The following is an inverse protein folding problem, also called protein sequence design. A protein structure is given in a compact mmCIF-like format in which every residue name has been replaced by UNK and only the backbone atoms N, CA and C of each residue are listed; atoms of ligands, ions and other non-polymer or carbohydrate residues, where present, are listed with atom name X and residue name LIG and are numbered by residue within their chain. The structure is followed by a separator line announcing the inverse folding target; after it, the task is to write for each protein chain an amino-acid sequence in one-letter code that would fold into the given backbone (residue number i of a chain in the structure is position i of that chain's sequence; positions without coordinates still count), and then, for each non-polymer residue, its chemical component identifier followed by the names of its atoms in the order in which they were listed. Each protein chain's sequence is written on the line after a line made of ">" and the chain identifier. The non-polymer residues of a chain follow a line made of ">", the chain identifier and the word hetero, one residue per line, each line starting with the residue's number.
data_IF_126063876123
#
_entry.id   IF_126063876123
#
_cell.length_a   1.000
_cell.length_b   1.000
_cell.length_c   1.000
_cell.angle_alpha   90.00
_cell.angle_beta   90.00
_cell.angle_gamma   90.00
#
_symmetry.space_group_name_H-M   'P 1'
#
loop_
_entity.id
_entity.type
_entity.pdbx_description
1 polymer ?
#
# COMPACT_ATOMS: atom_id res chain seq x y z
N UNK A 1 -50.41 17.08 68.43
CA UNK A 1 -49.47 18.16 68.30
C UNK A 1 -48.18 17.37 68.09
N UNK A 2 -47.80 16.68 67.63
CA UNK A 2 -46.26 15.84 67.69
C UNK A 2 -45.32 15.38 66.43
N UNK A 3 -44.71 16.11 66.37
CA UNK A 3 -43.35 15.21 66.27
C UNK A 3 -42.00 16.71 65.84
N UNK A 4 -40.59 16.43 66.73
CA UNK A 4 -39.72 16.91 66.66
C UNK A 4 -38.96 15.79 65.87
N UNK A 5 -38.41 16.57 64.38
CA UNK A 5 -37.46 15.92 63.60
C UNK A 5 -36.50 16.89 63.97
N UNK A 6 -35.12 15.46 65.24
CA UNK A 6 -33.92 15.73 64.67
C UNK A 6 -33.17 14.93 64.61
N UNK A 7 -31.90 14.91 63.76
CA UNK A 7 -30.71 14.30 63.05
C UNK A 7 -30.99 13.35 61.77
N UNK A 8 -29.91 14.12 61.43
CA UNK A 8 -29.42 13.71 59.95
C UNK A 8 -28.28 12.19 60.01
N UNK A 9 -28.15 10.89 59.32
CA UNK A 9 -28.16 10.24 59.71
C UNK A 9 -27.69 9.12 58.27
N UNK A 10 -27.90 9.92 56.91
CA UNK A 10 -27.44 9.23 55.60
C UNK A 10 -26.05 8.11 55.44
N UNK A 11 -26.11 7.29 56.45
CA UNK A 11 -24.78 6.49 56.43
C UNK A 11 -24.41 4.84 55.07
N UNK A 12 -24.84 5.46 54.04
CA UNK A 12 -24.66 4.12 53.05
C UNK A 12 -22.89 4.27 53.18
N UNK A 13 -22.62 3.09 53.84
CA UNK A 13 -21.64 2.60 53.51
C UNK A 13 -21.65 1.67 52.38
N UNK A 14 -20.85 2.14 50.77
CA UNK A 14 -21.10 1.03 50.19
C UNK A 14 -19.78 0.63 50.19
N UNK A 15 -19.67 -0.89 50.87
CA UNK A 15 -18.15 -1.43 49.93
C UNK A 15 -17.46 -1.75 49.32
N UNK A 16 -16.92 -0.62 48.89
CA UNK A 16 -15.87 -1.12 47.20
C UNK A 16 -15.16 -2.26 47.38
N UNK A 17 -15.65 -3.25 46.69
CA UNK A 17 -14.39 -4.46 46.85
C UNK A 17 -13.84 -4.26 46.21
N UNK A 18 -12.02 -4.59 46.76
CA UNK A 18 -10.49 -4.67 46.46
C UNK A 18 -10.67 -4.91 44.31
N UNK A 19 -11.60 -6.26 44.50
CA UNK A 19 -11.79 -6.02 43.03
C UNK A 19 -12.13 -5.75 41.92
N UNK A 20 -13.54 -4.66 42.08
CA UNK A 20 -13.29 -3.71 41.23
C UNK A 20 -12.45 -2.30 41.45
N UNK A 21 -11.64 -2.05 42.39
CA UNK A 21 -10.41 -1.46 41.98
C UNK A 21 -9.43 -1.78 41.32
N UNK A 22 -8.56 -3.12 41.29
CA UNK A 22 -8.12 -3.98 40.67
C UNK A 22 -8.41 -3.66 38.71
N UNK A 23 -9.71 -3.93 38.77
CA UNK A 23 -10.32 -3.96 37.21
C UNK A 23 -10.17 -2.49 36.94
N UNK A 24 -10.28 -1.95 37.67
CA UNK A 24 -9.91 -0.43 37.40
C UNK A 24 -8.60 -0.18 37.04
N UNK A 25 -8.22 -0.38 37.36
CA UNK A 25 -6.41 -0.02 37.79
C UNK A 25 -6.00 -0.72 36.18
N UNK A 26 -6.28 -2.09 35.80
CA UNK A 26 -6.06 -2.52 34.76
C UNK A 26 -6.65 -1.85 33.12
N UNK A 27 -7.85 -1.27 33.82
CA UNK A 27 -8.34 -0.76 32.30
C UNK A 27 -7.46 0.67 32.04
N UNK A 28 -6.91 1.14 33.17
CA UNK A 28 -6.03 2.64 32.92
C UNK A 28 -4.57 2.36 32.95
N UNK A 29 -4.25 0.91 32.97
CA UNK A 29 -2.74 1.04 33.00
C UNK A 29 -2.79 0.60 30.81
N UNK A 30 -4.06 0.11 30.59
CA UNK A 30 -4.49 -0.18 29.25
C UNK A 30 -4.31 1.32 28.16
N UNK A 31 -4.80 2.11 29.09
CA UNK A 31 -4.87 3.74 28.46
C UNK A 31 -3.96 4.20 28.27
N UNK A 32 -3.21 3.84 29.72
CA UNK A 32 -1.83 4.73 29.48
C UNK A 32 -1.14 4.25 28.57
N UNK A 33 -1.14 2.98 28.42
CA UNK A 33 0.03 2.45 27.01
C UNK A 33 -0.41 2.82 25.61
N UNK A 34 -1.87 3.05 25.69
CA UNK A 34 -2.42 3.50 24.30
C UNK A 34 -2.18 4.62 24.48
N UNK A 35 -2.27 5.79 25.37
CA UNK A 35 -1.69 7.17 25.16
C UNK A 35 0.08 7.29 24.48
N UNK A 36 0.84 6.47 25.41
CA UNK A 36 2.10 6.53 25.17
C UNK A 36 2.94 6.24 23.83
N UNK A 37 2.04 4.79 23.36
CA UNK A 37 2.00 4.59 21.97
C UNK A 37 1.50 5.67 21.11
N UNK A 38 0.66 6.36 21.64
CA UNK A 38 -0.02 7.81 20.16
C UNK A 38 0.80 8.90 20.88
N UNK A 39 1.32 9.14 21.35
CA UNK A 39 2.50 10.24 21.68
C UNK A 39 3.86 10.57 21.12
N UNK A 40 4.27 8.92 21.04
CA UNK A 40 5.18 8.27 20.56
C UNK A 40 5.51 8.32 18.77
N UNK A 41 4.03 8.18 18.28
CA UNK A 41 3.49 7.99 17.15
C UNK A 41 3.45 9.82 16.42
N UNK A 42 3.00 10.21 17.17
CA UNK A 42 2.84 11.82 17.22
C UNK A 42 4.24 12.82 17.32
N UNK A 43 4.76 12.46 18.17
CA UNK A 43 6.38 12.85 18.49
C UNK A 43 7.25 12.68 16.88
N UNK A 44 6.75 11.50 16.29
CA UNK A 44 7.45 10.73 15.17
C UNK A 44 6.96 11.53 13.83
N UNK A 45 5.78 11.78 13.89
CA UNK A 45 4.55 12.69 12.88
C UNK A 45 5.75 14.36 12.54
N UNK A 46 5.46 14.31 14.08
CA UNK A 46 6.18 16.06 14.13
C UNK A 46 7.42 16.31 14.00
N UNK A 47 8.53 15.09 14.13
CA UNK A 47 9.71 15.43 13.54
C UNK A 47 9.89 15.02 11.93
N UNK A 48 9.26 14.52 11.33
CA UNK A 48 8.19 14.33 9.77
C UNK A 48 8.27 15.17 9.26
N UNK A 49 7.27 16.26 9.36
CA UNK A 49 6.79 17.82 9.47
C UNK A 49 7.72 18.67 9.83
N UNK A 50 8.64 18.19 10.88
CA UNK A 50 9.58 19.59 10.48
C UNK A 50 10.55 19.10 9.82
N UNK A 51 11.02 17.89 9.32
CA UNK A 51 12.35 17.84 8.67
C UNK A 51 11.50 17.95 6.44
N UNK A 52 10.36 18.07 6.72
CA UNK A 52 9.41 18.24 5.70
C UNK A 52 9.57 20.16 5.50
N UNK A 53 9.65 20.51 6.47
CA UNK A 53 9.59 22.08 6.45
C UNK A 53 10.60 22.57 6.27
N UNK A 54 11.70 21.94 6.66
CA UNK A 54 13.22 22.76 6.54
C UNK A 54 13.93 21.97 4.65
N UNK A 55 13.06 21.22 4.44
CA UNK A 55 13.48 20.98 2.78
C UNK A 55 12.55 21.87 1.85
N UNK A 56 11.21 22.01 2.46
CA UNK A 56 10.67 23.04 1.34
C UNK A 56 11.51 24.18 1.55
N UNK A 57 12.55 24.88 2.35
CA UNK A 57 12.48 26.47 2.76
C UNK A 57 14.16 26.38 1.95
N UNK A 58 14.43 25.25 0.94
CA UNK A 58 15.57 25.05 -0.06
C UNK A 58 14.66 25.12 -1.49
N UNK A 59 13.59 25.18 -1.85
CA UNK A 59 13.27 25.40 -3.35
C UNK A 59 13.28 24.01 -3.93
N UNK A 60 12.56 23.06 -3.54
CA UNK A 60 13.18 21.54 -3.95
C UNK A 60 11.80 21.15 -3.60
N UNK A 61 10.91 21.95 -4.33
CA UNK A 61 9.34 21.03 -4.20
C UNK A 61 9.01 21.11 -5.89
N UNK A 62 9.48 19.95 -6.00
CA UNK A 62 8.92 19.07 -7.52
C UNK A 62 9.54 17.24 -7.59
N UNK A 63 8.39 16.57 -6.65
CA UNK A 63 8.14 15.54 -6.64
C UNK A 63 9.93 15.05 -5.16
N UNK A 64 9.06 14.41 -4.45
CA UNK A 64 10.22 13.29 -3.67
C UNK A 64 9.95 12.14 -4.62
N UNK A 65 11.25 11.99 -5.51
CA UNK A 65 11.93 11.21 -5.99
C UNK A 65 12.20 9.77 -5.33
N UNK A 66 11.24 9.07 -4.48
CA UNK A 66 11.89 7.59 -4.25
C UNK A 66 12.82 7.62 -5.31
N UNK A 67 13.85 7.82 -5.79
CA UNK A 67 14.98 7.72 -6.58
C UNK A 67 15.85 6.68 -6.16
N UNK A 68 15.65 5.53 -5.61
CA UNK A 68 16.31 4.11 -5.58
C UNK A 68 16.28 4.01 -7.71
N UNK A 69 16.86 4.88 -8.27
CA UNK A 69 17.22 3.85 -9.43
C UNK A 69 18.02 3.05 -9.73
N UNK A 70 17.89 1.94 -9.37
CA UNK A 70 18.38 1.18 -9.26
C UNK A 70 19.37 0.94 -10.31
N UNK A 71 18.82 1.13 -11.82
CA UNK A 71 19.32 0.50 -12.99
C UNK A 71 18.61 -0.38 -13.56
N UNK A 72 18.01 -0.88 -12.72
CA UNK A 72 17.96 -2.69 -12.73
C UNK A 72 16.83 -2.63 -13.89
N UNK A 73 15.72 -1.79 -14.00
CA UNK A 73 14.49 -1.85 -15.34
C UNK A 73 15.11 -1.14 -16.26
N UNK A 74 16.36 -1.12 -17.09
CA UNK A 74 17.18 -0.21 -18.19
C UNK A 74 17.81 -1.27 -18.86
N UNK A 75 18.14 -0.39 -20.24
CA UNK A 75 19.08 -1.16 -21.02
C UNK A 75 18.06 -1.32 -22.43
N UNK A 76 18.19 -2.53 -22.86
CA UNK A 76 17.24 -3.27 -24.06
C UNK A 76 16.48 -3.57 -23.28
N UNK A 77 15.28 -3.85 -24.04
CA UNK A 77 14.12 -5.21 -23.93
C UNK A 77 14.50 -6.28 -24.93
N UNK A 78 14.76 -7.54 -23.89
CA UNK A 78 14.96 -8.49 -25.05
C UNK A 78 13.63 -9.84 -24.92
N UNK A 79 13.21 -9.93 -26.22
CA UNK A 79 11.66 -10.76 -26.35
C UNK A 79 11.92 -12.50 -25.37
N UNK A 80 11.34 -12.54 -24.90
CA UNK A 80 11.41 -14.28 -24.83
C UNK A 80 11.08 -15.28 -25.07
N UNK A 81 11.52 -16.17 -25.78
CA UNK A 81 11.51 -16.87 -26.91
C UNK A 81 10.09 -17.86 -26.63
N UNK A 82 9.05 -18.48 -25.67
CA UNK A 82 8.33 -18.87 -24.97
C UNK A 82 7.10 -17.91 -25.84
N UNK A 83 6.17 -18.39 -26.62
CA UNK A 83 5.22 -18.30 -26.72
C UNK A 83 3.98 -17.69 -25.73
N UNK A 84 3.58 -16.60 -25.25
CA UNK A 84 2.26 -16.61 -24.89
C UNK A 84 1.39 -15.56 -25.36
N UNK A 85 0.06 -16.14 -25.85
CA UNK A 85 -0.67 -15.57 -26.68
C UNK A 85 -1.43 -14.71 -25.82
N UNK A 86 -1.71 -14.22 -24.97
CA UNK A 86 -2.30 -13.38 -24.26
C UNK A 86 -1.34 -11.86 -23.85
N UNK A 87 0.19 -11.80 -23.64
CA UNK A 87 1.05 -11.77 -23.90
C UNK A 87 1.21 -10.43 -25.12
N UNK A 88 1.05 -11.39 -26.10
CA UNK A 88 0.93 -10.84 -27.40
C UNK A 88 -0.19 -10.16 -28.22
N UNK A 89 -1.36 -10.49 -27.38
CA UNK A 89 -2.55 -9.83 -27.65
C UNK A 89 -2.84 -8.20 -26.99
N UNK A 90 -2.14 -8.57 -25.79
CA UNK A 90 -1.88 -7.65 -24.88
C UNK A 90 -1.16 -6.92 -25.64
N UNK A 91 0.26 -6.79 -26.07
CA UNK A 91 1.14 -6.12 -26.97
C UNK A 91 0.32 -5.21 -28.24
N UNK A 92 -0.51 -6.04 -29.00
CA UNK A 92 -1.20 -5.37 -29.96
C UNK A 92 -2.25 -4.28 -29.25
N UNK A 93 -2.58 -4.30 -28.19
CA UNK A 93 -3.57 -3.87 -27.71
C UNK A 93 -3.00 -2.39 -27.10
N UNK A 94 -2.09 -2.54 -26.92
CA UNK A 94 -1.25 -1.10 -26.36
C UNK A 94 -0.01 -0.79 -27.62
N UNK A 95 0.48 -1.77 -28.05
CA UNK A 95 1.34 -0.89 -29.24
C UNK A 95 2.58 -1.06 -28.36
N UNK A 96 2.96 -2.28 -27.83
CA UNK A 96 4.21 -2.85 -26.78
C UNK A 96 4.71 -4.02 -27.63
N UNK A 97 5.29 -4.19 -26.95
CA UNK A 97 6.70 -5.54 -27.38
C UNK A 97 5.94 -6.39 -25.90
N UNK A 98 5.78 -7.37 -26.74
CA UNK A 98 5.35 -9.05 -25.61
C UNK A 98 6.71 -9.60 -25.37
N UNK A 99 6.31 -10.23 -24.40
CA UNK A 99 7.26 -11.16 -23.21
C UNK A 99 8.33 -10.45 -23.36
N UNK A 100 8.90 -9.03 -22.51
CA UNK A 100 10.16 -9.05 -22.50
C UNK A 100 10.68 -8.94 -21.35
N UNK A 101 11.96 -8.54 -21.29
CA UNK A 101 12.68 -8.84 -19.90
C UNK A 101 13.88 -7.55 -20.19
N UNK A 102 14.43 -6.63 -19.03
CA UNK A 102 15.39 -5.87 -19.35
C UNK A 102 16.95 -6.13 -19.34
N UNK A 103 17.51 -5.92 -20.28
CA UNK A 103 19.12 -6.83 -20.44
C UNK A 103 19.30 -6.14 -18.93
N UNK A 104 19.50 -5.29 -18.15
CA UNK A 104 20.11 -4.92 -17.01
C UNK A 104 19.19 -5.75 -15.40
N UNK A 105 18.49 -6.31 -15.55
CA UNK A 105 17.63 -7.25 -14.73
C UNK A 105 18.47 -8.37 -14.74
N UNK A 106 19.20 -8.08 -13.26
CA UNK A 106 20.45 -9.66 -13.12
C UNK A 106 19.13 -10.86 -12.88
N UNK A 107 17.94 -10.73 -12.47
CA UNK A 107 16.84 -11.68 -12.17
C UNK A 107 15.99 -11.95 -13.52
N UNK A 108 16.00 -11.54 -14.61
CA UNK A 108 15.70 -11.68 -15.54
C UNK A 108 14.42 -11.48 -15.75
N UNK A 109 13.48 -10.82 -14.75
CA UNK A 109 11.92 -10.71 -14.96
C UNK A 109 11.51 -10.42 -16.04
N UNK A 110 10.18 -11.42 -16.16
CA UNK A 110 9.58 -11.09 -17.93
C UNK A 110 8.07 -10.32 -17.11
N UNK A 111 7.85 -8.94 -18.26
CA UNK A 111 6.81 -8.45 -18.16
C UNK A 111 6.06 -8.93 -19.72
N UNK A 112 4.53 -9.19 -19.25
CA UNK A 112 4.03 -9.76 -20.38
C UNK A 112 3.64 -8.55 -21.65
N UNK A 113 4.05 -7.32 -21.34
CA UNK A 113 3.88 -6.10 -22.30
C UNK A 113 4.53 -4.95 -21.71
N UNK A 114 5.72 -4.44 -22.46
CA UNK A 114 6.29 -3.11 -22.54
C UNK A 114 5.80 -2.26 -23.58
N UNK A 115 5.48 -0.98 -23.47
CA UNK A 115 5.01 0.04 -24.38
C UNK A 115 5.51 1.35 -24.26
N UNK A 116 5.67 2.36 -25.26
CA UNK A 116 5.97 3.77 -24.88
C UNK A 116 5.10 4.31 -23.22
N UNK A 117 4.10 3.71 -22.90
CA UNK A 117 3.28 4.33 -22.06
C UNK A 117 3.15 3.49 -20.96
N UNK A 118 3.57 2.06 -20.92
CA UNK A 118 3.10 1.02 -19.72
C UNK A 118 3.72 0.24 -19.83
N UNK A 119 4.33 -0.72 -17.97
CA UNK A 119 4.38 -1.95 -18.14
C UNK A 119 3.35 -2.19 -17.65
N UNK A 120 3.11 -3.32 -18.29
CA UNK A 120 1.69 -4.42 -18.60
C UNK A 120 1.87 -5.26 -18.05
N UNK A 121 1.04 -6.39 -17.45
CA UNK A 121 0.64 -7.66 -17.13
C UNK A 121 -0.61 -8.05 -17.91
N UNK A 122 -0.74 -9.62 -18.18
CA UNK A 122 -2.35 -9.91 -18.14
C UNK A 122 -2.29 -11.09 -16.72
N UNK A 123 -3.46 -11.04 -17.02
CA UNK A 123 -3.86 -12.29 -15.76
C UNK A 123 -5.66 -12.92 -16.28
N UNK A 124 -5.68 -13.86 -15.58
CA UNK A 124 -7.19 -14.58 -15.78
C UNK A 124 -7.87 -14.12 -15.18
N UNK A 125 -9.35 -14.14 -15.51
CA UNK A 125 -10.64 -14.15 -14.83
C UNK A 125 -10.19 -14.58 -13.45
N UNK A 126 -11.26 -14.16 -11.99
CA UNK A 126 -11.02 -14.55 -11.26
C UNK A 126 -10.03 -14.68 -9.90
N UNK A 127 -8.54 -13.73 -10.99
CA UNK A 127 -7.39 -14.52 -9.99
C UNK A 127 -7.87 -13.88 -9.02
N UNK A 128 -6.91 -14.06 -7.90
CA UNK A 128 -6.43 -14.62 -6.92
C UNK A 128 -5.22 -13.66 -5.82
N UNK A 129 -5.32 -12.63 -5.05
CA UNK A 129 -3.93 -12.56 -4.40
C UNK A 129 -3.42 -13.27 -4.09
N UNK A 130 -1.94 -14.11 -4.02
CA UNK A 130 -0.96 -14.75 -3.43
C UNK A 130 0.21 -14.03 -3.75
N UNK A 131 1.60 -15.04 -2.93
CA UNK A 131 2.70 -14.56 -2.91
C UNK A 131 3.42 -14.05 -3.99
N UNK A 132 2.91 -14.79 -5.23
CA UNK A 132 3.88 -14.56 -6.35
C UNK A 132 3.72 -13.18 -6.84
N UNK A 133 2.04 -12.87 -6.92
CA UNK A 133 1.12 -12.02 -7.32
C UNK A 133 1.73 -10.53 -6.71
N UNK A 134 2.16 -10.60 -5.31
CA UNK A 134 2.74 -9.71 -5.04
C UNK A 134 4.32 -9.30 -5.56
N UNK A 135 4.68 -10.26 -5.21
CA UNK A 135 6.21 -9.93 -6.16
C UNK A 135 6.41 -9.60 -6.87
N UNK A 136 5.51 -10.06 -7.54
CA UNK A 136 5.47 -9.26 -9.48
C UNK A 136 5.01 -7.98 -9.77
N UNK A 137 3.64 -7.62 -9.01
CA UNK A 137 3.09 -6.74 -8.88
C UNK A 137 3.88 -5.37 -8.08
N UNK A 138 4.68 -5.96 -7.45
CA UNK A 138 6.02 -4.96 -6.87
C UNK A 138 6.91 -4.75 -8.08
N UNK A 139 7.02 -5.64 -8.38
CA UNK A 139 8.60 -5.77 -9.49
C UNK A 139 7.74 -4.65 -10.85
N UNK A 140 6.52 -4.88 -11.07
CA UNK A 140 5.88 -3.78 -12.36
C UNK A 140 5.93 -2.81 -11.88
N UNK A 141 5.07 -2.05 -10.81
CA UNK A 141 5.62 -0.82 -10.08
C UNK A 141 6.90 -0.20 -10.06
N UNK A 142 8.14 -1.17 -9.57
CA UNK A 142 9.05 -0.83 -9.70
C UNK A 142 9.98 -0.17 -10.84
N UNK A 143 9.42 -0.91 -11.95
CA UNK A 143 10.05 -0.80 -13.27
C UNK A 143 9.27 0.22 -13.87
N UNK A 144 7.83 0.27 -13.70
CA UNK A 144 7.36 1.57 -14.42
C UNK A 144 7.54 3.05 -13.32
N UNK A 145 8.12 2.92 -12.30
CA UNK A 145 9.51 4.47 -11.52
C UNK A 145 10.04 4.38 -12.33
N UNK A 146 11.37 3.34 -12.26
CA UNK A 146 12.44 3.58 -13.00
C UNK A 146 12.10 4.18 -14.25
N UNK A 147 11.20 3.74 -15.27
CA UNK A 147 10.99 4.13 -16.44
C UNK A 147 10.38 5.20 -16.85
N UNK A 148 9.34 5.47 -16.13
CA UNK A 148 8.82 7.07 -16.12
C UNK A 148 7.28 6.46 -16.57
N UNK A 149 6.68 4.97 -16.47
CA UNK A 149 5.79 4.41 -17.24
C UNK A 149 4.74 4.52 -16.62
N UNK A 150 3.54 4.35 -16.76
CA UNK A 150 2.29 3.74 -16.54
C UNK A 150 2.24 2.57 -15.63
N UNK A 151 1.46 1.68 -14.88
CA UNK A 151 0.96 0.43 -14.77
C UNK A 151 -0.03 -0.14 -15.36
N UNK A 152 -0.33 -1.08 -16.12
CA UNK A 152 -1.37 -1.78 -17.11
C UNK A 152 -1.24 -3.03 -16.52
N UNK A 153 -2.64 -3.53 -16.25
CA UNK A 153 -3.24 -4.82 -15.61
C UNK A 153 -4.55 -5.02 -16.37
N UNK A 154 -4.40 -6.24 -17.24
CA UNK A 154 -5.08 -6.81 -18.50
C UNK A 154 -5.81 -7.81 -17.32
N UNK A 155 -7.09 -8.26 -16.52
CA UNK A 155 -7.94 -9.24 -16.60
C UNK A 155 -8.82 -9.84 -17.60
N UNK A 156 -8.74 -11.14 -18.05
CA UNK A 156 -9.99 -11.95 -18.90
C UNK A 156 -10.83 -11.81 -18.31
N UNK A 157 -11.94 -10.86 -17.57
CA UNK A 157 -12.93 -10.83 -16.60
C UNK A 157 -12.33 -9.94 -15.40
N UNK A 158 -13.57 -10.27 -14.25
CA UNK A 158 -13.30 -9.43 -12.94
C UNK A 158 -12.69 -10.29 -11.59
N UNK A 159 -11.19 -10.07 -11.78
CA UNK A 159 -10.59 -10.11 -10.73
C UNK A 159 -11.38 -10.02 -8.78
N UNK A 160 -10.63 -10.70 -8.35
CA UNK A 160 -11.04 -10.70 -6.76
C UNK A 160 -11.38 -9.52 -6.27
N UNK A 161 -11.93 -9.07 -5.37
CA UNK A 161 -11.47 -7.85 -4.68
C UNK A 161 -9.98 -7.48 -4.21
N UNK A 162 -9.67 -8.37 -3.33
CA UNK A 162 -8.30 -8.60 -2.86
C UNK A 162 -7.35 -8.16 -3.79
N UNK A 163 -7.07 -8.41 -4.92
CA UNK A 163 -5.98 -7.85 -6.41
C UNK A 163 -6.45 -6.65 -6.55
N UNK A 164 -7.09 -5.95 -6.98
CA UNK A 164 -7.90 -4.53 -6.83
C UNK A 164 -7.39 -3.88 -5.80
N UNK A 165 -7.67 -4.07 -4.54
CA UNK A 165 -7.15 -3.60 -3.64
C UNK A 165 -5.58 -3.36 -2.91
N UNK A 166 -4.86 -4.46 -3.63
CA UNK A 166 -3.70 -4.60 -3.19
C UNK A 166 -2.97 -3.49 -4.76
N UNK A 167 -3.63 -3.91 -5.74
CA UNK A 167 -2.55 -3.31 -7.38
C UNK A 167 -2.70 -0.86 -6.86
N UNK A 168 -4.42 -0.99 -6.23
CA UNK A 168 -4.73 0.51 -5.70
C UNK A 168 -3.38 1.04 -4.74
N UNK A 169 -3.18 0.08 -3.59
CA UNK A 169 -2.34 -0.13 -2.57
C UNK A 169 -0.87 0.38 -3.52
N UNK A 170 -0.62 -0.37 -3.96
CA UNK A 170 0.90 -0.28 -4.47
C UNK A 170 1.05 1.37 -5.71
N UNK A 171 -0.32 1.43 -6.34
CA UNK A 171 -0.36 2.45 -7.59
C UNK A 171 -0.05 3.86 -6.18
N UNK A 172 -1.27 3.68 -5.59
CA UNK A 172 -0.96 5.51 -3.85
C UNK A 172 0.74 5.30 -3.50
N UNK A 173 1.19 3.96 -3.04
CA UNK A 173 2.28 3.83 -2.60
C UNK A 173 3.48 4.55 -3.21
N UNK A 174 3.01 4.10 -4.46
CA UNK A 174 4.86 4.74 -5.65
C UNK A 174 4.08 5.85 -6.13
N UNK A 175 2.90 6.24 -6.42
CA UNK A 175 2.53 7.61 -6.45
C UNK A 175 2.93 7.13 -8.41
N UNK A 176 1.79 6.04 -8.62
CA UNK A 176 2.04 5.67 -10.45
C UNK A 176 0.60 5.69 -10.71
N UNK A 177 0.39 6.10 -12.05
CA UNK A 177 -1.01 5.53 -12.30
C UNK A 177 -1.10 4.15 -12.51
N UNK A 178 -2.68 3.83 -12.28
CA UNK A 178 -2.75 2.27 -12.74
C UNK A 178 -4.08 2.16 -13.67
N UNK A 179 -3.94 1.78 -14.87
CA UNK A 179 -5.16 1.18 -15.38
C UNK A 179 -5.45 -0.04 -15.24
N UNK A 180 -6.49 -0.79 -14.69
CA UNK A 180 -7.44 -2.01 -15.12
C UNK A 180 -8.20 -2.12 -15.76
N UNK A 181 -7.89 -3.03 -16.70
CA UNK A 181 -8.53 -3.45 -17.90
C UNK A 181 -9.40 -4.57 -17.53
N UNK A 182 -10.76 -4.87 -18.31
CA UNK A 182 -11.18 -6.00 -17.82
C UNK A 182 -11.93 -6.76 -19.09
N UNK A 183 -11.90 -5.56 -19.97
CA UNK A 183 -12.47 -6.13 -21.59
C UNK A 183 -11.88 -7.01 -21.99
N UNK A 184 -12.43 -7.81 -22.30
CA UNK A 184 -11.89 -9.24 -23.56
C UNK A 184 -11.28 -9.23 -24.73
N UNK A 185 -9.79 -9.49 -24.82
CA UNK A 185 -9.18 -9.57 -26.19
C UNK A 185 -10.18 -9.53 -27.14
#
# INVERSE_FOLDING_TARGET
>A
MVRKIEETGTGIRTFITAEKFEEQASEVAKAENTLERTETKLQKVEELEAKTIEAEASGEVAAVERTTNSGRYSGELKQVDKADPDADKLAERLGGRSRVSFSSDSKGREFDTISDEYVAQAKPADFQVNKAFRDQAKATFDAAQETGRKVYYHFDGPPQPGVINKLQEYSQRYNIPLVIDTEPF
#
